data_IF_968314667164
#
_entry.id   IF_968314667164
#
_cell.length_a   1.000
_cell.length_b   1.000
_cell.length_c   1.000
_cell.angle_alpha   90.00
_cell.angle_beta   90.00
_cell.angle_gamma   90.00
#
_symmetry.space_group_name_H-M   'P 1'
#
loop_
_entity.id
_entity.type
_entity.pdbx_description
1 polymer ?
#
# COMPACT_ATOMS: atom_id res chain seq x y z
N UNK A 1 -17.18 -16.68 26.75
CA UNK A 1 -17.04 -15.81 25.35
C UNK A 1 -15.99 -14.98 26.41
N UNK A 2 -14.95 -14.80 25.36
CA UNK A 2 -14.24 -13.77 25.93
C UNK A 2 -14.16 -12.47 25.33
N UNK A 3 -13.72 -11.15 26.04
CA UNK A 3 -14.11 -10.12 26.07
C UNK A 3 -12.89 -9.78 25.99
N UNK A 4 -12.52 -8.91 24.26
CA UNK A 4 -11.54 -8.28 23.84
C UNK A 4 -11.29 -6.59 24.05
N UNK A 5 -10.57 -5.94 24.96
CA UNK A 5 -10.44 -4.73 25.12
C UNK A 5 -9.49 -4.03 24.20
N UNK A 6 -9.81 -3.00 23.57
CA UNK A 6 -8.68 -2.09 22.96
C UNK A 6 -9.06 -0.56 22.56
N UNK A 7 -8.59 0.01 22.66
CA UNK A 7 -8.66 1.79 22.04
C UNK A 7 -9.05 1.90 21.30
N UNK A 8 -8.96 1.21 20.26
CA UNK A 8 -9.39 1.13 18.83
C UNK A 8 -9.45 -0.07 17.87
N UNK A 9 -10.76 -0.58 17.19
CA UNK A 9 -11.09 -1.73 16.49
C UNK A 9 -11.11 -1.31 15.22
N UNK A 10 -10.15 -1.29 14.17
CA UNK A 10 -10.00 -1.07 13.24
C UNK A 10 -11.12 -2.56 12.22
N UNK A 11 -11.79 -2.30 11.29
CA UNK A 11 -12.64 -3.10 10.44
C UNK A 11 -12.01 -3.34 9.03
N UNK A 12 -10.65 -3.79 8.92
CA UNK A 12 -10.83 -4.33 7.14
C UNK A 12 -8.91 -4.16 7.56
N UNK A 13 -8.17 -5.04 6.92
CA UNK A 13 -6.92 -5.24 6.96
C UNK A 13 -6.53 -5.04 5.31
N UNK A 14 -6.83 -3.91 4.47
CA UNK A 14 -6.31 -2.90 3.64
C UNK A 14 -5.56 -2.54 3.96
N UNK A 15 -4.72 -1.75 2.81
CA UNK A 15 -3.57 -0.85 2.91
C UNK A 15 -4.05 0.41 3.52
N UNK A 16 -5.03 0.73 3.90
CA UNK A 16 -5.33 1.97 4.73
C UNK A 16 -5.66 1.13 5.73
N UNK A 17 -6.23 0.45 6.18
CA UNK A 17 -6.43 0.00 7.61
C UNK A 17 -4.93 -0.68 8.18
N UNK A 18 -4.46 -0.97 7.69
CA UNK A 18 -2.67 -1.42 7.97
C UNK A 18 -2.42 -0.10 8.36
N UNK A 19 -1.95 0.78 7.31
CA UNK A 19 -1.43 1.96 7.89
C UNK A 19 -2.12 2.61 8.76
N UNK A 20 -3.16 2.81 8.93
CA UNK A 20 -3.74 3.39 10.05
C UNK A 20 -3.53 2.71 11.44
N UNK A 21 -3.39 1.60 11.45
CA UNK A 21 -3.08 0.61 12.74
C UNK A 21 -1.89 1.07 13.14
N UNK A 22 -0.69 1.13 12.14
CA UNK A 22 0.60 1.35 12.44
C UNK A 22 0.72 2.53 12.98
N UNK A 23 0.20 3.57 12.68
CA UNK A 23 -0.09 4.95 12.84
C UNK A 23 -0.44 5.06 14.48
N UNK A 24 -1.91 4.71 14.76
CA UNK A 24 -2.36 4.67 15.69
C UNK A 24 -1.19 3.49 16.90
N UNK A 25 -0.84 2.55 16.60
CA UNK A 25 0.05 1.56 17.73
C UNK A 25 1.48 2.90 17.70
N UNK A 26 1.74 3.84 17.02
CA UNK A 26 2.94 5.20 17.20
C UNK A 26 2.64 5.88 18.05
N UNK A 27 1.07 6.28 18.30
CA UNK A 27 0.48 7.12 19.13
C UNK A 27 0.25 6.56 20.43
N UNK A 28 0.55 5.29 20.80
CA UNK A 28 0.44 4.58 21.98
C UNK A 28 -0.76 3.89 22.42
N UNK A 29 -1.52 4.07 21.22
CA UNK A 29 -3.06 3.19 21.29
C UNK A 29 -2.72 1.44 21.04
N UNK A 30 -3.70 1.02 22.01
CA UNK A 30 -4.17 -0.37 21.61
C UNK A 30 -5.13 -0.57 20.46
N UNK A 31 -4.62 -1.17 19.37
CA UNK A 31 -5.10 -1.70 18.02
C UNK A 31 -5.70 -3.14 17.53
N UNK A 32 -7.04 -3.38 17.33
CA UNK A 32 -7.67 -5.00 17.14
C UNK A 32 -7.80 -4.46 15.47
N UNK A 33 -7.53 -5.27 14.55
CA UNK A 33 -7.90 -5.31 13.63
C UNK A 33 -8.86 -6.51 13.20
N UNK A 34 -9.68 -6.03 12.33
CA UNK A 34 -10.36 -7.56 11.80
C UNK A 34 -10.75 -7.68 10.20
N UNK A 35 -10.50 -8.31 10.09
CA UNK A 35 -11.35 -8.74 8.66
C UNK A 35 -11.61 -9.91 8.08
N UNK A 36 -12.42 -9.86 6.97
CA UNK A 36 -13.25 -11.08 6.53
C UNK A 36 -12.29 -12.06 5.75
N UNK A 37 -11.42 -11.71 4.97
CA UNK A 37 -10.47 -12.26 4.14
C UNK A 37 -9.22 -13.06 4.93
N UNK A 38 -9.32 -14.35 4.68
CA UNK A 38 -7.75 -15.35 5.05
C UNK A 38 -6.77 -14.82 4.80
N UNK A 39 -6.74 -13.70 4.09
CA UNK A 39 -5.08 -13.36 3.73
C UNK A 39 -5.63 -11.60 2.08
N UNK A 40 -4.31 -11.45 1.56
CA UNK A 40 -4.49 -10.50 0.97
C UNK A 40 -5.55 -10.59 -0.56
N UNK A 41 -5.48 -9.03 -0.88
CA UNK A 41 -6.11 -9.70 -1.79
C UNK A 41 -5.51 -10.29 -3.41
N UNK A 42 -5.52 -11.25 -4.36
CA UNK A 42 -4.74 -12.34 -5.01
C UNK A 42 -4.65 -11.22 -6.44
N UNK A 43 -5.86 -10.76 -6.74
CA UNK A 43 -5.66 -9.94 -7.95
C UNK A 43 -5.06 -8.57 -7.64
N UNK A 44 -4.01 -8.17 -8.63
CA UNK A 44 -3.52 -6.62 -8.11
C UNK A 44 -4.76 -5.38 -8.47
N UNK A 45 -4.63 -4.77 -7.48
CA UNK A 45 -5.24 -3.60 -7.30
C UNK A 45 -4.87 -2.24 -7.71
N UNK A 46 -4.77 -1.18 -6.64
CA UNK A 46 -3.51 -0.45 -6.25
C UNK A 46 -2.25 -0.69 -6.94
N UNK A 47 -1.41 -0.55 -7.60
CA UNK A 47 0.09 -0.81 -8.05
C UNK A 47 0.89 0.24 -7.68
N UNK A 48 0.30 1.82 -7.56
CA UNK A 48 1.19 2.68 -8.13
C UNK A 48 1.30 3.35 -6.98
N UNK A 49 2.55 3.70 -6.13
CA UNK A 49 2.59 4.28 -4.69
C UNK A 49 3.17 5.22 -4.91
N UNK A 50 2.35 6.65 -4.19
CA UNK A 50 3.12 7.75 -4.64
C UNK A 50 4.63 8.00 -3.44
N UNK A 51 5.12 8.96 -3.70
CA UNK A 51 6.34 9.45 -2.57
C UNK A 51 5.64 9.99 -1.77
N UNK A 52 4.91 10.45 -1.04
CA UNK A 52 3.90 10.45 -0.54
C UNK A 52 3.32 9.75 0.96
N UNK A 53 3.45 8.51 0.18
CA UNK A 53 3.01 7.01 0.87
C UNK A 53 4.30 6.84 1.19
N UNK A 54 5.21 6.54 0.55
CA UNK A 54 6.41 6.13 1.68
C UNK A 54 6.94 7.30 2.34
N UNK A 55 7.05 8.68 2.49
CA UNK A 55 7.41 9.27 3.32
C UNK A 55 6.30 9.15 4.31
N UNK A 56 5.57 8.97 4.33
CA UNK A 56 4.65 8.75 5.52
C UNK A 56 5.13 7.48 6.16
N UNK A 57 4.77 6.28 5.54
CA UNK A 57 5.68 4.98 6.25
C UNK A 57 7.17 5.12 6.57
N UNK A 58 7.98 5.62 6.06
CA UNK A 58 9.08 5.72 6.94
C UNK A 58 9.25 6.39 7.83
N UNK A 59 8.30 7.76 8.13
CA UNK A 59 7.82 8.26 9.32
C UNK A 59 7.36 7.79 10.42
N UNK A 60 6.83 6.92 10.18
CA UNK A 60 5.44 5.31 11.10
C UNK A 60 7.31 4.04 11.57
N UNK A 61 8.33 4.44 10.49
CA UNK A 61 8.97 3.71 11.53
C UNK A 61 9.21 2.02 9.72
N UNK A 62 8.24 2.03 9.13
CA UNK A 62 8.07 1.16 8.21
C UNK A 62 9.85 0.92 7.08
N UNK A 63 10.25 -0.23 7.02
CA UNK A 63 11.12 -0.28 6.45
C UNK A 63 11.23 -0.50 4.83
N UNK A 64 11.08 0.95 4.52
CA UNK A 64 10.17 1.29 2.84
C UNK A 64 11.54 0.74 2.15
N UNK A 65 12.61 0.41 2.30
CA UNK A 65 13.51 0.34 1.39
C UNK A 65 13.69 -1.27 0.97
N UNK A 66 13.51 -1.69 1.88
CA UNK A 66 12.68 -3.65 1.70
C UNK A 66 11.66 -3.52 1.08
N UNK A 67 10.62 -2.83 0.97
CA UNK A 67 9.05 -2.83 0.38
C UNK A 67 9.60 -2.46 -1.04
N UNK A 68 10.67 -1.37 -1.49
CA UNK A 68 11.09 -0.93 -2.58
C UNK A 68 11.74 -2.06 -3.30
N UNK A 69 12.67 -2.90 -2.87
CA UNK A 69 13.16 -4.47 -3.67
C UNK A 69 12.15 -5.30 -3.82
N UNK A 70 10.50 -5.14 -3.94
CA UNK A 70 9.98 -5.48 -4.51
C UNK A 70 9.00 -4.63 -5.46
N UNK A 71 9.26 -3.55 -5.80
CA UNK A 71 8.86 -2.70 -7.03
C UNK A 71 9.59 -2.58 -8.19
N UNK A 72 8.75 -2.69 -9.41
CA UNK A 72 9.74 -2.31 -10.60
C UNK A 72 10.41 -1.11 -10.34
N UNK A 73 11.77 -1.68 -11.15
CA UNK A 73 12.56 -0.53 -11.20
C UNK A 73 11.93 1.01 -11.45
N UNK A 74 11.81 2.03 -11.06
CA UNK A 74 11.92 3.39 -12.09
C UNK A 74 12.25 3.53 -12.95
N UNK A 75 13.44 3.02 -13.20
CA UNK A 75 13.65 2.98 -14.75
C UNK A 75 13.07 2.66 -16.15
N UNK A 76 12.20 1.40 -15.63
CA UNK A 76 11.66 0.71 -16.40
C UNK A 76 10.47 1.04 -16.14
N UNK A 77 9.72 1.48 -15.26
CA UNK A 77 8.15 2.40 -14.88
C UNK A 77 8.10 3.85 -15.17
N UNK A 78 7.02 4.33 -15.73
CA UNK A 78 6.85 5.90 -15.55
C UNK A 78 6.73 6.54 -17.31
N UNK A 79 6.95 5.88 -17.80
CA UNK A 79 6.62 6.02 -19.78
C UNK A 79 5.03 6.08 -19.36
N UNK A 80 4.41 6.51 -20.05
CA UNK A 80 3.03 6.49 -20.77
C UNK A 80 3.16 6.64 -22.80
N UNK A 81 2.68 5.54 -23.32
CA UNK A 81 2.91 5.91 -24.54
C UNK A 81 1.56 5.39 -25.36
N UNK A 82 1.17 6.92 -26.25
CA UNK A 82 -0.28 6.59 -26.95
C UNK A 82 0.14 5.74 -27.90
N UNK A 83 -0.45 5.08 -28.38
CA UNK A 83 0.04 3.91 -29.36
C UNK A 83 -1.24 3.81 -29.88
N UNK A 84 -1.78 2.82 -31.37
CA UNK A 84 -2.63 2.47 -32.12
C UNK A 84 -2.82 1.13 -31.60
N UNK A 85 -2.08 0.33 -31.77
CA UNK A 85 -2.19 -1.06 -31.01
C UNK A 85 -0.88 -1.43 -30.29
N UNK A 86 -0.97 -2.75 -29.51
CA UNK A 86 0.02 -2.64 -28.65
C UNK A 86 1.51 -3.29 -29.21
N UNK A 87 2.55 -2.46 -29.55
CA UNK A 87 3.53 -2.86 -30.87
C UNK A 87 3.27 -2.06 -32.37
N UNK A 88 2.63 -1.09 -32.37
CA UNK A 88 1.94 -0.53 -33.41
C UNK A 88 2.49 0.81 -33.18
N UNK A 89 2.40 2.14 -33.97
CA UNK A 89 2.70 3.33 -34.54
C UNK A 89 2.68 4.00 -32.92
N UNK A 90 3.73 4.63 -32.32
CA UNK A 90 3.82 5.82 -31.34
C UNK A 90 3.22 7.15 -31.37
N UNK A 91 2.28 7.72 -31.12
CA UNK A 91 1.37 8.98 -31.27
C UNK A 91 1.83 10.24 -30.22
N UNK A 92 2.42 9.49 -29.02
CA UNK A 92 3.44 10.36 -28.56
C UNK A 92 3.46 9.88 -26.78
N UNK A 93 4.75 10.40 -26.23
CA UNK A 93 4.66 9.80 -25.21
C UNK A 93 4.64 10.82 -23.83
N UNK A 94 4.66 10.49 -22.67
CA UNK A 94 5.33 11.45 -22.04
C UNK A 94 6.15 10.33 -20.76
#
# INVERSE_FOLDING_TARGET
>A
MQILETDVLIVGAGPVGLTAALLLDKMGFSVVIVEQRDGPLRSPAAHVINARTFEVWRQIGLDVDRLLEHAQDPADAGSVHWVTKLGGEVLGSL
#
